data_IF_513093302458
#
_entry.id   IF_513093302458
#
_cell.length_a   1.000
_cell.length_b   1.000
_cell.length_c   1.000
_cell.angle_alpha   90.00
_cell.angle_beta   90.00
_cell.angle_gamma   90.00
#
_symmetry.space_group_name_H-M   'P 1'
#
loop_
_entity.id
_entity.type
_entity.pdbx_description
1 polymer ?
#
# COMPACT_ATOMS: atom_id res chain seq x y z
N UNK A 1 -2.28 10.21 -18.34
CA UNK A 1 -2.07 8.82 -17.38
C UNK A 1 -3.43 7.84 -18.14
N UNK A 2 -2.81 6.79 -18.69
CA UNK A 2 -4.34 5.52 -19.22
C UNK A 2 -5.52 5.50 -18.14
N UNK A 3 -6.75 5.87 -18.40
CA UNK A 3 -7.34 5.64 -17.27
C UNK A 3 -7.48 4.35 -16.42
N UNK A 4 -7.49 3.21 -17.09
CA UNK A 4 -6.92 2.03 -16.01
C UNK A 4 -6.04 1.60 -15.28
N UNK A 5 -5.01 3.14 -15.97
CA UNK A 5 -3.67 3.42 -14.16
C UNK A 5 -4.18 3.76 -13.42
N UNK A 6 -5.39 4.66 -13.62
CA UNK A 6 -5.36 5.74 -12.65
C UNK A 6 -6.45 4.42 -11.50
N UNK A 7 -7.79 3.72 -12.58
CA UNK A 7 -8.07 3.01 -11.61
C UNK A 7 -7.75 2.14 -10.84
N UNK A 8 -6.14 1.54 -11.02
CA UNK A 8 -5.25 0.58 -10.64
C UNK A 8 -4.85 1.13 -9.68
N UNK A 9 -4.28 2.18 -9.42
CA UNK A 9 -3.89 2.90 -8.29
C UNK A 9 -4.72 3.16 -6.93
N UNK A 10 -6.12 3.93 -7.45
CA UNK A 10 -7.05 3.75 -6.85
C UNK A 10 -7.45 2.58 -5.92
N UNK A 11 -7.45 1.39 -6.95
CA UNK A 11 -7.74 -0.06 -6.41
C UNK A 11 -6.59 -0.33 -5.31
N UNK A 12 -5.31 -0.17 -5.34
CA UNK A 12 -4.75 -0.43 -4.67
C UNK A 12 -4.45 0.37 -3.47
N UNK A 13 -4.27 1.49 -3.18
CA UNK A 13 -4.47 2.39 -2.46
C UNK A 13 -5.74 2.39 -1.76
N UNK A 14 -6.89 2.25 -1.84
CA UNK A 14 -8.01 1.58 -1.28
C UNK A 14 -7.80 0.18 -0.49
N UNK A 15 -7.42 -0.44 -1.03
CA UNK A 15 -6.59 -2.03 -0.53
C UNK A 15 -5.52 -1.42 0.97
N UNK A 16 -4.85 -1.04 0.55
CA UNK A 16 -4.06 -0.85 1.21
C UNK A 16 -4.67 -0.24 2.90
N UNK A 17 -5.65 1.30 2.44
CA UNK A 17 -6.08 1.47 3.61
C UNK A 17 -7.25 0.87 4.47
N UNK A 18 -7.46 -0.29 3.70
CA UNK A 18 -8.66 -0.98 4.78
C UNK A 18 -7.27 -1.87 5.77
N UNK A 19 -6.11 -1.87 4.90
CA UNK A 19 -5.36 -3.00 5.83
C UNK A 19 -5.07 -2.16 6.99
N UNK A 20 -4.95 -0.74 6.81
CA UNK A 20 -4.43 0.30 8.13
C UNK A 20 -5.96 0.50 8.67
N UNK A 21 -6.77 0.14 8.38
CA UNK A 21 -7.84 0.59 9.26
C UNK A 21 -8.38 -0.81 10.00
N UNK A 22 -7.52 -2.08 10.38
CA UNK A 22 -7.90 -3.05 11.06
C UNK A 22 -7.53 -2.95 12.45
N UNK A 23 -8.18 -3.35 13.36
CA UNK A 23 -7.89 -2.87 15.10
C UNK A 23 -6.78 -2.94 15.60
N UNK A 24 -5.97 -4.19 15.14
CA UNK A 24 -4.76 -4.70 15.74
C UNK A 24 -3.48 -4.03 14.99
N UNK A 25 -3.88 -3.49 13.81
CA UNK A 25 -2.46 -2.29 12.82
C UNK A 25 -3.17 -1.35 13.33
N UNK A 26 -4.07 -0.41 13.54
CA UNK A 26 -4.17 0.99 14.51
C UNK A 26 -3.33 1.13 15.74
N UNK A 27 -3.65 -0.39 16.33
CA UNK A 27 -2.61 -0.75 17.86
C UNK A 27 -1.26 -0.96 17.83
N UNK A 28 -0.98 -0.71 16.76
CA UNK A 28 0.45 -0.95 16.47
C UNK A 28 0.77 0.16 15.35
N UNK A 29 1.53 1.24 16.33
CA UNK A 29 1.85 2.36 15.48
C UNK A 29 3.03 2.46 14.25
N UNK A 30 4.26 1.36 14.77
CA UNK A 30 4.95 1.22 13.52
C UNK A 30 4.02 0.38 11.98
N UNK A 31 3.36 -0.60 12.64
CA UNK A 31 2.75 -1.34 11.46
C UNK A 31 1.55 0.09 10.49
N UNK A 32 1.26 1.00 11.62
CA UNK A 32 0.29 2.13 10.63
C UNK A 32 0.98 2.95 10.20
N UNK A 33 2.77 3.21 10.52
CA UNK A 33 3.78 4.29 9.74
C UNK A 33 3.52 3.68 8.70
N UNK A 34 4.24 1.92 8.36
CA UNK A 34 4.21 1.29 7.51
C UNK A 34 3.99 1.42 6.24
N UNK A 35 2.52 1.30 6.60
CA UNK A 35 1.74 1.25 6.05
C UNK A 35 0.43 2.85 5.33
N UNK A 36 0.70 3.21 5.86
CA UNK A 36 0.87 5.06 5.53
C UNK A 36 1.72 5.23 4.64
N UNK A 37 3.27 5.15 4.68
CA UNK A 37 4.51 5.20 4.35
C UNK A 37 3.53 4.48 2.59
N UNK A 38 3.75 3.54 2.77
CA UNK A 38 3.22 2.67 1.37
C UNK A 38 2.35 3.08 0.80
N UNK A 39 0.84 4.05 1.40
CA UNK A 39 -0.25 4.55 0.20
C UNK A 39 0.49 5.70 -0.02
N UNK A 40 1.33 6.45 0.64
CA UNK A 40 1.78 7.58 0.01
C UNK A 40 2.80 7.32 -1.40
N UNK A 41 3.40 6.10 -0.98
CA UNK A 41 4.61 5.88 -2.47
C UNK A 41 3.64 5.83 -3.90
N UNK A 42 2.63 4.87 -3.30
CA UNK A 42 1.92 4.36 -4.73
C UNK A 42 0.56 5.86 -5.03
N UNK A 43 0.50 6.68 -4.19
CA UNK A 43 -0.25 7.63 -4.15
C UNK A 43 0.86 8.31 -5.17
N UNK A 44 1.70 8.75 -5.06
CA UNK A 44 2.67 9.61 -5.53
C UNK A 44 3.04 9.22 -6.98
N UNK A 45 3.11 7.57 -7.32
CA UNK A 45 3.50 7.06 -8.52
C UNK A 45 1.92 7.69 -9.44
N UNK A 46 1.00 8.35 -9.27
CA UNK A 46 0.42 9.30 -10.16
C UNK A 46 1.40 10.59 -11.19
N UNK A 47 2.05 10.93 -9.82
CA UNK A 47 2.88 12.06 -10.45
C UNK A 47 4.01 11.84 -11.36
N UNK A 48 4.28 10.56 -11.28
CA UNK A 48 5.71 10.27 -11.97
C UNK A 48 5.23 9.65 -13.52
N UNK A 49 5.67 9.91 -14.57
CA UNK A 49 5.55 9.56 -15.67
C UNK A 49 5.82 8.14 -15.89
N UNK A 50 6.21 7.24 -15.23
CA UNK A 50 6.32 5.60 -15.28
C UNK A 50 5.33 5.53 -17.20
N UNK A 51 6.20 5.22 -18.01
CA UNK A 51 5.80 5.15 -19.40
C UNK A 51 5.64 3.49 -19.24
N UNK A 52 6.12 2.61 -18.56
CA UNK A 52 5.75 1.14 -18.40
C UNK A 52 4.92 0.64 -17.56
N UNK A 53 3.73 0.27 -18.07
CA UNK A 53 2.94 -0.35 -17.41
C UNK A 53 3.45 -1.61 -16.34
N UNK A 54 4.37 -2.21 -16.92
CA UNK A 54 4.72 -3.32 -15.79
C UNK A 54 6.05 -3.19 -14.92
N UNK A 55 6.38 -2.30 -14.99
CA UNK A 55 6.85 -1.99 -13.57
C UNK A 55 6.38 -1.04 -12.49
N UNK A 56 4.93 -0.36 -13.51
CA UNK A 56 4.19 0.26 -12.28
C UNK A 56 3.44 -1.21 -11.53
N UNK A 57 3.21 -2.08 -11.96
CA UNK A 57 2.65 -3.48 -11.55
C UNK A 57 3.94 -3.94 -10.62
N UNK A 58 4.76 -4.11 -10.42
CA UNK A 58 5.99 -4.80 -10.12
C UNK A 58 5.94 -3.37 -8.39
N UNK A 59 6.06 -2.24 -8.90
CA UNK A 59 6.18 -1.38 -7.81
C UNK A 59 5.24 -1.45 -6.75
N UNK A 60 3.64 -1.60 -7.32
CA UNK A 60 2.63 -1.38 -6.24
C UNK A 60 2.68 -2.66 -5.52
N UNK A 61 2.72 -4.21 -6.19
CA UNK A 61 3.25 -5.48 -5.39
C UNK A 61 4.07 -5.60 -4.83
N UNK A 62 5.55 -5.06 -4.93
CA UNK A 62 6.44 -4.62 -3.93
C UNK A 62 5.59 -3.62 -2.89
N UNK A 63 4.87 -2.79 -2.90
CA UNK A 63 4.34 -2.24 -1.48
C UNK A 63 2.82 -3.17 -1.23
N UNK A 64 2.09 -3.92 -1.66
CA UNK A 64 1.33 -4.65 -1.39
C UNK A 64 2.39 -5.49 -0.16
N UNK A 65 2.93 -6.24 -0.51
CA UNK A 65 4.33 -7.35 0.62
C UNK A 65 4.12 -6.35 1.64
N UNK A 66 4.82 -5.13 1.55
CA UNK A 66 5.11 -4.63 2.56
C UNK A 66 3.84 -4.45 3.33
N UNK A 67 2.89 -4.34 2.83
CA UNK A 67 1.50 -3.86 3.72
C UNK A 67 1.27 -4.93 4.54
N UNK A 68 1.31 -5.98 3.53
CA UNK A 68 1.08 -7.65 4.22
C UNK A 68 1.94 -8.29 5.49
N UNK A 69 3.36 -7.92 5.78
CA UNK A 69 4.00 -7.99 6.17
C UNK A 69 3.97 -7.09 7.52
N UNK A 70 3.77 -5.93 7.20
CA UNK A 70 3.14 -4.93 8.60
C UNK A 70 1.99 -5.31 9.24
N UNK A 71 0.83 -5.88 8.46
CA UNK A 71 -0.03 -6.26 9.07
C UNK A 71 0.08 -7.24 9.96
N UNK A 72 1.25 -8.45 9.51
CA UNK A 72 2.09 -9.76 9.82
C UNK A 72 2.08 -9.32 11.33
N UNK A 73 3.52 -8.47 11.24
CA UNK A 73 3.87 -7.70 12.24
C UNK A 73 3.34 -7.60 13.79
N UNK A 74 1.93 -6.76 13.29
CA UNK A 74 1.46 -6.51 14.41
C UNK A 74 0.25 -7.60 14.78
N UNK A 75 0.14 -8.65 14.10
CA UNK A 75 -0.43 -9.71 14.58
C UNK A 75 0.97 -10.75 15.73
N UNK A 76 1.72 -10.52 15.47
CA UNK A 76 2.80 -11.59 16.22
C UNK A 76 2.67 -10.70 17.38
N UNK A 77 2.86 -9.28 17.15
CA UNK A 77 2.82 -8.50 19.12
C UNK A 77 1.53 -8.37 19.42
N UNK A 78 0.60 -8.96 18.87
CA UNK A 78 -0.74 -8.61 19.64
C UNK A 78 -0.93 -10.13 20.57
N UNK A 79 0.08 -11.11 20.07
CA UNK A 79 -0.04 -12.31 20.98
C UNK A 79 0.62 -12.67 22.26
#
# INVERSE_FOLDING_TARGET
MDDKFESFIVAATALMRRAAALPIVAANPQASQRIAAAITDVSRMRQININDPKLFVEVVDGKLAEVQHAVALAQAGSR
#
